data_IF_272903861852
#
_entry.id   IF_272903861852
#
_cell.length_a   1.000
_cell.length_b   1.000
_cell.length_c   1.000
_cell.angle_alpha   90.00
_cell.angle_beta   90.00
_cell.angle_gamma   90.00
#
_symmetry.space_group_name_H-M   'P 1'
#
loop_
_entity.id
_entity.type
_entity.pdbx_description
1 polymer ?
#
# COMPACT_ATOMS: atom_id res chain seq x y z
N UNK A 1 34.45 19.47 10.65
CA UNK A 1 34.56 19.97 9.22
C UNK A 1 33.38 18.77 8.80
N UNK A 2 31.99 19.11 8.51
CA UNK A 2 30.98 18.11 8.17
C UNK A 2 31.46 17.42 6.33
N UNK A 3 30.94 16.11 6.43
CA UNK A 3 32.01 15.55 5.38
C UNK A 3 30.72 15.90 3.92
N UNK A 4 31.21 16.28 3.05
CA UNK A 4 30.38 16.86 2.07
C UNK A 4 29.48 15.66 0.83
N UNK A 5 30.11 14.68 1.12
CA UNK A 5 29.12 13.48 0.76
C UNK A 5 27.70 13.21 1.60
N UNK A 6 28.24 13.30 2.46
CA UNK A 6 27.01 12.83 3.60
C UNK A 6 26.08 13.94 3.60
N UNK A 7 26.43 15.22 3.53
CA UNK A 7 25.66 16.45 3.27
C UNK A 7 25.01 16.04 1.45
N UNK A 8 25.14 15.47 0.58
CA UNK A 8 24.36 15.24 -0.25
C UNK A 8 23.73 14.27 -0.36
N UNK A 9 24.17 12.87 0.31
CA UNK A 9 22.96 11.86 0.40
C UNK A 9 22.11 12.18 1.16
N UNK A 10 21.99 13.04 2.52
CA UNK A 10 21.04 13.82 2.99
C UNK A 10 20.06 14.55 2.27
N UNK A 11 20.82 15.53 1.25
CA UNK A 11 19.82 16.26 0.25
C UNK A 11 19.10 15.37 -0.72
N UNK A 12 20.03 14.29 -1.18
CA UNK A 12 19.33 13.35 -1.94
C UNK A 12 18.12 12.43 -1.32
N UNK A 13 18.27 12.35 -0.31
CA UNK A 13 17.13 11.60 0.31
C UNK A 13 16.19 12.76 1.09
N UNK A 14 16.12 13.78 1.11
CA UNK A 14 15.13 14.64 1.50
C UNK A 14 14.47 15.26 0.08
N UNK A 15 15.32 15.24 -0.82
CA UNK A 15 14.66 15.25 -2.05
C UNK A 15 13.88 14.42 -2.17
N UNK A 16 14.48 13.08 -2.35
CA UNK A 16 13.33 11.79 -2.70
C UNK A 16 12.04 11.66 -1.53
N UNK A 17 12.79 11.84 -0.03
CA UNK A 17 11.25 11.91 0.50
C UNK A 17 10.54 13.20 0.63
N UNK A 18 11.06 14.05 -0.39
CA UNK A 18 9.69 15.71 -1.14
C UNK A 18 9.38 15.19 -2.57
N UNK A 19 10.08 14.54 -3.29
CA UNK A 19 9.07 13.46 -4.11
C UNK A 19 8.45 12.24 -3.47
N UNK A 20 8.39 11.68 -2.71
CA UNK A 20 7.86 10.65 -1.77
C UNK A 20 6.37 11.79 -1.80
N UNK A 21 6.36 13.25 -1.88
CA UNK A 21 5.54 14.07 -1.75
C UNK A 21 4.59 14.32 -2.99
N UNK A 22 5.06 13.26 -4.00
CA UNK A 22 4.11 13.15 -5.00
C UNK A 22 2.88 12.65 -4.08
N UNK A 23 1.71 12.93 -4.91
CA UNK A 23 0.28 12.60 -4.63
C UNK A 23 0.38 10.65 -4.46
N UNK A 24 1.29 10.02 -4.91
CA UNK A 24 1.54 8.63 -4.28
C UNK A 24 1.39 8.24 -2.83
N UNK A 25 1.99 9.13 -2.27
CA UNK A 25 2.18 8.76 -0.91
C UNK A 25 1.04 9.55 -0.03
N UNK A 26 0.62 10.61 -0.30
CA UNK A 26 -0.92 11.17 0.41
C UNK A 26 -1.88 10.14 0.16
N UNK A 27 -1.76 8.91 -0.02
CA UNK A 27 -2.60 7.86 -0.37
C UNK A 27 -2.79 7.25 1.25
N UNK A 28 -1.56 7.54 2.04
CA UNK A 28 -1.76 6.59 3.38
C UNK A 28 -2.22 7.55 4.90
N UNK A 29 -2.69 8.88 4.25
CA UNK A 29 -2.93 9.91 4.84
C UNK A 29 -4.69 10.46 4.79
N UNK A 30 -5.28 10.26 6.20
CA UNK A 30 -6.11 10.46 7.23
C UNK A 30 -5.81 10.44 8.92
N UNK A 31 -6.44 11.39 9.85
CA UNK A 31 -5.98 11.06 10.68
C UNK A 31 -7.79 10.64 11.31
N UNK A 32 -7.58 9.47 11.69
CA UNK A 32 -8.90 8.93 12.14
C UNK A 32 -9.36 9.50 13.55
N UNK A 33 -10.33 10.45 13.34
CA UNK A 33 -10.84 10.87 14.30
C UNK A 33 -11.79 9.86 15.48
N UNK A 34 -11.21 10.41 16.93
CA UNK A 34 -11.53 9.11 17.79
C UNK A 34 -12.74 9.29 18.02
N UNK A 35 -13.61 8.37 17.16
CA UNK A 35 -14.90 7.96 17.93
C UNK A 35 -14.84 6.65 18.42
N UNK A 36 -15.19 5.97 19.60
CA UNK A 36 -14.96 5.28 19.81
C UNK A 36 -16.23 4.54 19.83
N UNK A 37 -15.75 3.90 18.70
CA UNK A 37 -16.59 2.82 18.03
C UNK A 37 -16.60 1.54 18.31
N UNK A 38 -17.85 0.93 18.93
CA UNK A 38 -18.16 -0.58 19.24
C UNK A 38 -18.39 -1.35 18.06
N UNK A 39 -17.54 -1.94 17.67
CA UNK A 39 -17.95 -2.60 16.41
C UNK A 39 -18.61 -4.26 16.91
N UNK A 40 -19.96 -4.06 16.37
CA UNK A 40 -20.39 -5.19 17.07
C UNK A 40 -20.14 -6.20 16.03
N UNK A 41 -19.00 -6.92 16.79
CA UNK A 41 -18.61 -8.65 16.19
C UNK A 41 -18.87 -9.58 16.18
N UNK A 42 -20.79 -9.53 16.71
CA UNK A 42 -22.00 -10.52 16.77
C UNK A 42 -22.14 -10.74 15.56
N UNK A 43 -21.96 -9.56 14.24
CA UNK A 43 -22.40 -9.89 13.03
C UNK A 43 -21.39 -10.48 11.90
N UNK A 44 -20.16 -10.81 12.41
CA UNK A 44 -19.01 -11.34 11.47
C UNK A 44 -18.40 -13.01 12.10
N UNK A 45 -18.66 -13.66 10.86
CA UNK A 45 -18.31 -15.04 10.67
C UNK A 45 -16.43 -15.27 11.04
N UNK A 46 -16.32 -16.43 11.82
CA UNK A 46 -15.07 -16.64 11.32
C UNK A 46 -14.78 -16.81 9.94
N UNK A 47 -13.78 -16.56 8.95
CA UNK A 47 -13.65 -16.60 7.39
C UNK A 47 -13.75 -15.42 7.02
N UNK A 48 -14.82 -14.34 7.13
CA UNK A 48 -15.48 -13.65 6.59
C UNK A 48 -14.14 -12.96 6.17
N UNK A 49 -13.88 -12.10 5.07
CA UNK A 49 -12.87 -11.40 4.90
C UNK A 49 -13.57 -9.53 4.95
N UNK A 50 -12.68 -8.97 5.85
CA UNK A 50 -13.01 -8.04 6.44
C UNK A 50 -12.62 -6.54 5.53
N UNK A 51 -13.15 -5.79 5.16
CA UNK A 51 -13.02 -4.52 4.18
C UNK A 51 -12.83 -3.42 4.89
N UNK A 52 -12.04 -2.34 4.96
CA UNK A 52 -11.99 -1.52 5.59
C UNK A 52 -11.75 -0.16 4.87
N UNK A 53 -12.75 0.95 4.13
CA UNK A 53 -12.50 1.82 2.99
C UNK A 53 -11.37 2.79 4.16
N UNK A 54 -10.27 2.94 3.52
CA UNK A 54 -9.39 4.01 3.78
C UNK A 54 -9.66 5.30 2.76
N UNK A 55 -8.84 6.54 2.76
CA UNK A 55 -9.01 7.52 1.86
C UNK A 55 -8.57 7.45 0.67
N UNK A 56 -7.64 6.57 0.26
CA UNK A 56 -7.25 6.00 -0.92
C UNK A 56 -6.90 4.64 -1.06
N UNK A 57 -6.76 3.79 -0.36
CA UNK A 57 -6.80 2.43 -0.80
C UNK A 57 -7.90 1.33 0.46
N UNK A 58 -8.54 0.35 -0.15
CA UNK A 58 -9.52 -0.37 0.94
C UNK A 58 -8.32 -1.44 1.35
N UNK A 59 -7.94 -1.59 2.79
CA UNK A 59 -7.83 -2.25 3.61
C UNK A 59 -8.36 -4.15 4.06
N UNK A 60 -7.76 -5.15 4.07
CA UNK A 60 -8.32 -6.27 3.59
C UNK A 60 -7.71 -6.72 5.40
N UNK A 61 -8.71 -7.89 5.72
CA UNK A 61 -8.10 -8.57 7.21
C UNK A 61 -9.06 -10.09 6.39
N UNK A 62 -9.06 -10.78 7.40
CA UNK A 62 -10.09 -12.27 7.77
C UNK A 62 -10.24 -12.27 9.01
N UNK A 63 -11.44 -12.53 9.34
CA UNK A 63 -12.18 -12.03 10.78
C UNK A 63 -11.32 -13.81 11.39
N UNK A 64 -11.03 -13.95 12.28
CA UNK A 64 -10.58 -15.33 13.01
C UNK A 64 -11.21 -15.43 14.21
N UNK A 65 -12.65 -14.76 14.15
CA UNK A 65 -13.43 -15.35 15.18
C UNK A 65 -12.39 -14.06 16.42
N UNK A 66 -13.66 -14.31 18.35
CA UNK A 66 -13.56 -13.80 19.29
C UNK A 66 -12.55 -12.39 19.11
N UNK A 67 -13.14 -11.57 18.24
CA UNK A 67 -12.38 -10.17 18.19
C UNK A 67 -11.00 -10.10 17.42
N UNK A 68 -10.93 -11.48 16.68
CA UNK A 68 -9.29 -10.86 15.89
C UNK A 68 -9.45 -11.11 14.50
N UNK A 69 -8.56 -10.22 13.79
CA UNK A 69 -8.46 -10.30 12.04
C UNK A 69 -7.21 -10.52 12.30
N UNK A 70 -6.54 -11.34 11.22
CA UNK A 70 -5.33 -11.73 10.08
C UNK A 70 -5.39 -10.59 9.34
N UNK A 71 -4.35 -10.17 9.07
CA UNK A 71 -3.92 -9.26 7.95
C UNK A 71 -3.08 -8.67 8.14
N UNK A 72 -2.08 -8.80 6.21
CA UNK A 72 -0.95 -8.47 5.73
C UNK A 72 -0.45 -6.83 6.04
N UNK A 73 0.25 -6.38 7.52
CA UNK A 73 0.73 -4.71 7.33
C UNK A 73 2.05 -4.49 6.70
N UNK A 74 2.52 -3.73 5.86
CA UNK A 74 3.60 -3.10 6.08
C UNK A 74 4.25 -2.70 6.82
N UNK A 75 5.50 -2.79 7.66
CA UNK A 75 5.92 -2.23 8.78
C UNK A 75 7.81 -2.31 8.71
N UNK A 76 8.34 -1.33 8.78
CA UNK A 76 10.21 -1.00 8.39
C UNK A 76 10.60 -1.72 9.77
N UNK A 77 9.98 -1.99 11.19
CA UNK A 77 10.18 -2.48 12.50
C UNK A 77 10.44 -3.45 12.43
N UNK A 78 10.21 -4.28 11.48
CA UNK A 78 10.22 -5.61 11.23
C UNK A 78 11.81 -6.26 10.81
N UNK A 79 12.47 -4.87 10.15
CA UNK A 79 13.90 -4.73 9.47
C UNK A 79 14.49 -4.40 10.21
N UNK A 80 13.62 -3.73 11.46
CA UNK A 80 15.04 -3.12 12.83
C UNK A 80 14.97 -3.70 13.83
N UNK A 81 13.91 -4.56 14.05
CA UNK A 81 14.34 -4.63 15.68
C UNK A 81 12.88 -5.97 15.38
N UNK A 82 13.44 -6.75 16.84
CA UNK A 82 12.30 -8.39 17.09
C UNK A 82 11.77 -7.68 18.16
N UNK A 83 11.58 -6.89 18.92
CA UNK A 83 10.89 -6.08 20.00
C UNK A 83 9.49 -6.15 19.75
N UNK A 84 8.50 -7.51 19.88
CA UNK A 84 7.21 -7.54 19.51
C UNK A 84 6.55 -6.67 19.72
N UNK A 85 6.45 -5.68 21.23
CA UNK A 85 6.32 -4.62 21.68
C UNK A 85 5.95 -3.93 21.18
N UNK A 86 7.09 -3.27 20.10
CA UNK A 86 7.40 -2.38 19.16
C UNK A 86 6.68 -2.29 17.56
N UNK A 87 6.88 -3.60 17.78
CA UNK A 87 6.34 -4.00 16.65
C UNK A 87 4.85 -4.15 16.44
N UNK A 88 3.91 -4.49 17.74
CA UNK A 88 2.36 -4.22 17.50
C UNK A 88 1.91 -3.24 18.43
N UNK A 89 2.48 -2.11 18.61
CA UNK A 89 1.63 -0.47 18.39
C UNK A 89 1.10 -0.61 17.43
N UNK A 90 0.36 0.68 16.85
CA UNK A 90 -0.25 1.28 16.64
C UNK A 90 0.80 1.74 14.92
N UNK A 91 1.16 1.24 13.73
CA UNK A 91 1.91 1.88 13.02
C UNK A 91 1.62 3.27 12.27
N UNK A 92 2.41 3.42 12.57
CA UNK A 92 2.28 5.30 11.78
C UNK A 92 2.33 5.34 10.79
N UNK A 93 2.00 6.17 9.64
CA UNK A 93 1.76 6.23 8.07
C UNK A 93 3.75 6.47 7.60
N UNK A 94 4.56 7.03 8.60
CA UNK A 94 6.15 6.76 8.08
C UNK A 94 6.37 5.29 7.85
N UNK A 95 6.44 4.45 9.12
CA UNK A 95 6.39 2.89 9.34
C UNK A 95 5.83 2.01 7.88
N UNK A 96 4.75 2.00 7.55
CA UNK A 96 3.75 1.70 6.55
C UNK A 96 4.81 1.87 5.40
N UNK A 97 5.14 3.42 5.11
CA UNK A 97 5.53 3.95 3.99
C UNK A 97 7.05 2.89 3.65
N UNK A 98 7.72 3.14 4.98
CA UNK A 98 9.12 2.66 5.00
C UNK A 98 9.22 1.30 4.97
N UNK A 99 8.20 0.54 5.07
CA UNK A 99 7.53 -1.11 4.79
C UNK A 99 7.52 -1.63 3.34
N UNK A 100 6.66 -0.15 3.15
CA UNK A 100 6.75 -0.90 1.79
C UNK A 100 7.55 -0.62 0.69
N UNK A 101 8.44 0.54 1.13
CA UNK A 101 10.19 0.68 0.15
C UNK A 101 10.80 0.17 0.56
N UNK A 102 10.76 -0.79 1.78
CA UNK A 102 12.10 -1.69 1.92
C UNK A 102 11.16 -3.32 1.80
N UNK A 103 10.21 -3.31 1.35
CA UNK A 103 9.13 -4.58 0.67
C UNK A 103 9.32 -5.44 2.14
N UNK A 104 9.26 -4.86 3.57
CA UNK A 104 9.16 -5.66 4.75
C UNK A 104 7.55 -5.51 4.99
N UNK A 105 7.07 -7.09 5.06
CA UNK A 105 5.68 -6.66 6.13
C UNK A 105 5.53 -8.09 6.71
N UNK A 106 4.67 -7.97 7.67
CA UNK A 106 4.01 -9.39 8.54
C UNK A 106 2.03 -9.79 8.41
N UNK A 107 2.26 -10.79 8.24
CA UNK A 107 0.91 -11.42 8.24
C UNK A 107 0.74 -11.05 9.80
N UNK A 108 0.44 -10.27 10.64
CA UNK A 108 -0.24 -10.35 11.93
C UNK A 108 -2.07 -10.35 12.54
N UNK A 109 -1.91 -10.92 13.82
CA UNK A 109 -3.53 -10.82 14.25
C UNK A 109 -3.66 -9.67 15.17
N UNK A 110 -4.38 -8.75 14.89
CA UNK A 110 -4.71 -7.15 15.85
C UNK A 110 -5.97 -7.66 15.92
N UNK A 111 -6.65 -6.16 16.93
CA UNK A 111 -8.35 -6.72 17.05
C UNK A 111 -9.17 -6.16 15.86
N UNK A 112 -10.57 -6.13 15.99
CA UNK A 112 -11.13 -5.66 15.01
C UNK A 112 -11.26 -4.00 14.93
N UNK A 113 -11.01 -3.38 16.33
CA UNK A 113 -10.90 -2.01 16.76
C UNK A 113 -9.25 -1.85 16.00
N UNK A 114 -8.23 -2.19 16.30
CA UNK A 114 -7.50 -1.24 16.04
C UNK A 114 -6.97 -1.68 14.41
N UNK A 115 -7.44 -2.88 13.70
CA UNK A 115 -7.65 -3.05 12.65
C UNK A 115 -8.85 -2.37 11.77
N UNK A 116 -9.64 -1.39 12.32
CA UNK A 116 -10.78 -0.97 11.83
C UNK A 116 -10.04 0.88 11.79
N UNK A 117 -9.57 1.38 13.00
CA UNK A 117 -8.90 2.41 13.00
C UNK A 117 -9.62 3.10 13.19
N UNK A 118 -10.75 2.97 13.43
CA UNK A 118 -11.84 4.27 13.65
C UNK A 118 -13.08 3.80 12.31
N UNK A 119 -12.53 3.59 11.39
CA UNK A 119 -13.42 3.52 10.07
C UNK A 119 -14.46 2.33 9.98
N UNK A 120 -15.58 2.20 9.38
CA UNK A 120 -16.62 1.13 9.21
C UNK A 120 -16.12 -0.47 8.81
N UNK A 121 -16.40 -0.98 9.27
CA UNK A 121 -15.81 -2.45 8.31
C UNK A 121 -17.18 -3.06 7.91
N UNK A 122 -16.68 -3.41 6.67
CA UNK A 122 -17.46 -4.14 5.57
C UNK A 122 -17.24 -5.40 5.26
N UNK A 123 -18.10 -6.68 5.57
CA UNK A 123 -18.37 -7.59 5.30
C UNK A 123 -18.17 -8.76 4.10
N UNK A 124 -17.15 -8.79 3.24
CA UNK A 124 -17.59 -10.10 2.01
C UNK A 124 -17.95 -9.25 0.70
N UNK A 125 -17.70 -7.93 0.48
CA UNK A 125 -17.99 -7.41 -0.37
C UNK A 125 -17.04 -8.07 -1.93
N UNK A 126 -15.86 -8.56 -1.43
CA UNK A 126 -15.29 -9.14 -2.44
C UNK A 126 -15.94 -10.23 -3.08
N UNK A 127 -16.72 -11.00 -2.62
CA UNK A 127 -17.94 -12.31 -3.15
C UNK A 127 -18.80 -11.59 -4.29
N UNK A 128 -19.49 -10.29 -4.14
CA UNK A 128 -19.88 -9.83 -4.98
C UNK A 128 -19.66 -9.14 -6.31
N UNK A 129 -18.24 -8.67 -5.76
CA UNK A 129 -17.09 -7.95 -6.91
C UNK A 129 -16.60 -9.06 -7.62
N UNK A 130 -16.05 -10.03 -7.47
CA UNK A 130 -15.45 -10.87 -8.25
C UNK A 130 -15.95 -12.15 -8.76
N UNK A 131 -17.12 -12.52 -8.28
CA UNK A 131 -18.06 -13.93 -8.82
C UNK A 131 -17.23 -14.88 -8.71
N UNK A 132 -16.77 -15.18 -8.12
CA UNK A 132 -15.48 -16.78 -7.50
C UNK A 132 -16.40 -17.45 -6.65
N UNK A 133 -15.82 -18.38 -6.61
CA UNK A 133 -16.74 -19.54 -5.54
C UNK A 133 -15.63 -19.47 -4.24
N UNK A 134 -16.22 -18.66 -3.29
CA UNK A 134 -15.35 -18.84 -2.21
C UNK A 134 -15.34 -20.07 -1.37
N UNK A 135 -13.93 -20.31 -0.61
CA UNK A 135 -14.41 -21.59 -0.08
C UNK A 135 -14.85 -21.76 1.37
N UNK A 136 -15.50 -22.88 2.03
CA UNK A 136 -15.57 -22.72 3.25
C UNK A 136 -14.70 -21.79 4.21
N UNK A 137 -15.92 -21.05 5.34
CA UNK A 137 -14.90 -19.78 6.24
C UNK A 137 -14.00 -20.69 6.89
N UNK A 138 -13.91 -21.65 7.94
CA UNK A 138 -13.41 -22.59 8.52
C UNK A 138 -11.73 -22.53 7.79
N UNK A 139 -12.26 -23.19 6.61
CA UNK A 139 -10.48 -23.42 5.45
C UNK A 139 -10.35 -22.05 5.50
N UNK A 140 -10.94 -20.94 5.36
CA UNK A 140 -10.50 -19.66 4.80
C UNK A 140 -9.65 -18.91 6.21
N UNK A 141 -10.42 -19.44 7.35
CA UNK A 141 -9.62 -18.58 8.76
C UNK A 141 -8.16 -19.87 8.91
N UNK A 142 -8.09 -20.51 8.80
CA UNK A 142 -7.13 -21.82 8.62
C UNK A 142 -5.84 -21.45 8.02
N UNK A 143 -6.24 -21.05 6.83
CA UNK A 143 -5.53 -20.73 5.31
C UNK A 143 -4.73 -19.07 6.25
N UNK A 144 -5.64 -18.20 6.82
CA UNK A 144 -4.94 -17.18 7.45
C UNK A 144 -4.08 -17.24 8.42
N UNK A 145 -4.48 -18.21 9.45
CA UNK A 145 -3.03 -18.56 10.52
C UNK A 145 -2.32 -19.28 9.62
N UNK A 146 -1.92 -20.35 8.92
CA UNK A 146 -0.86 -20.43 8.47
C UNK A 146 -0.10 -19.78 8.32
N UNK A 147 -0.74 -18.47 7.09
CA UNK A 147 -0.18 -17.58 6.74
C UNK A 147 0.94 -16.75 7.60
N UNK A 148 0.63 -16.51 8.62
CA UNK A 148 0.93 -15.94 10.07
C UNK A 148 2.77 -15.78 10.49
N UNK A 149 3.20 -14.53 10.24
CA UNK A 149 4.37 -14.25 10.13
C UNK A 149 4.60 -13.17 8.91
N UNK A 150 6.19 -12.62 8.68
CA UNK A 150 7.18 -12.52 7.95
C UNK A 150 7.26 -13.06 6.70
N UNK A 151 6.46 -11.57 5.61
CA UNK A 151 6.45 -11.99 4.15
C UNK A 151 7.01 -10.76 3.40
N UNK A 152 6.95 -10.67 2.39
CA UNK A 152 7.46 -9.11 1.33
C UNK A 152 6.36 -8.58 0.59
N UNK A 153 6.20 -7.64 1.10
CA UNK A 153 4.97 -6.82 0.48
C UNK A 153 5.43 -5.70 -0.91
N UNK A 154 4.32 -5.80 -1.60
CA UNK A 154 4.29 -5.73 -2.83
C UNK A 154 3.05 -5.04 -3.07
N UNK A 155 2.87 -3.72 -3.61
CA UNK A 155 1.74 -3.17 -3.67
C UNK A 155 1.38 -3.71 -4.56
N UNK A 156 1.84 -4.22 -6.26
CA UNK A 156 1.02 -4.47 -7.38
C UNK A 156 0.76 -5.98 -7.02
N UNK A 157 1.64 -6.76 -6.35
CA UNK A 157 1.76 -8.50 -6.48
C UNK A 157 1.71 -9.06 -5.18
N UNK A 158 1.64 -8.40 -3.92
CA UNK A 158 1.95 -9.17 -2.46
C UNK A 158 1.13 -8.22 -1.32
N UNK A 159 0.06 -7.84 -1.90
CA UNK A 159 -0.55 -6.61 -0.75
C UNK A 159 -1.86 -7.16 0.39
N UNK A 160 -2.52 -6.81 0.80
CA UNK A 160 -3.36 -7.16 1.77
C UNK A 160 -4.60 -8.22 1.09
N UNK A 161 -5.13 -7.46 -0.10
CA UNK A 161 -6.11 -7.81 -1.07
C UNK A 161 -5.96 -9.33 -1.94
N UNK A 162 -4.54 -9.31 -2.03
CA UNK A 162 -3.94 -10.27 -2.56
C UNK A 162 -3.80 -12.06 -1.38
N UNK A 163 -3.49 -11.30 -0.24
CA UNK A 163 -3.69 -12.40 0.64
C UNK A 163 -4.97 -12.79 1.41
N UNK A 164 -6.13 -11.80 1.14
CA UNK A 164 -7.52 -12.25 1.47
C UNK A 164 -7.57 -13.19 0.47
N UNK A 165 -8.06 -12.34 -0.84
CA UNK A 165 -8.34 -13.35 -2.49
C UNK A 165 -7.94 -14.96 -2.47
N UNK A 166 -6.49 -15.14 -1.71
CA UNK A 166 -5.98 -16.30 -1.76
C UNK A 166 -6.68 -16.90 -0.74
N UNK A 167 -6.56 -16.61 0.34
CA UNK A 167 -7.73 -17.47 1.51
C UNK A 167 -8.69 -17.58 0.85
N UNK A 168 -9.46 -16.83 0.69
CA UNK A 168 -11.17 -16.74 0.31
C UNK A 168 -10.97 -17.75 -0.76
N UNK A 169 -10.22 -17.37 -1.99
CA UNK A 169 -11.63 -18.25 -3.40
C UNK A 169 -9.72 -18.87 -3.75
N UNK A 170 -8.68 -19.09 -2.86
CA UNK A 170 -7.63 -20.03 -3.10
C UNK A 170 -6.71 -19.66 -4.25
N UNK A 171 -6.96 -17.92 -5.27
CA UNK A 171 -6.34 -17.25 -5.94
C UNK A 171 -5.98 -15.81 -5.38
N UNK A 172 -4.69 -15.23 -5.17
CA UNK A 172 -4.15 -14.47 -5.08
C UNK A 172 -4.44 -13.63 -6.53
N UNK A 173 -5.47 -12.53 -5.73
CA UNK A 173 -5.90 -11.28 -6.89
C UNK A 173 -5.90 -10.43 -6.23
N UNK A 174 -5.79 -9.21 -7.02
CA UNK A 174 -6.22 -7.39 -6.52
C UNK A 174 -6.47 -6.47 -7.28
N UNK A 175 -7.56 -6.47 -7.39
CA UNK A 175 -8.52 -5.84 -8.52
C UNK A 175 -8.03 -4.50 -8.25
N UNK A 176 -7.71 -4.08 -7.04
CA UNK A 176 -7.01 -2.50 -6.62
C UNK A 176 -5.51 -2.29 -7.26
N UNK A 177 -4.80 -3.55 -7.38
CA UNK A 177 -3.92 -2.77 -8.48
C UNK A 177 -3.97 -3.32 -9.97
N UNK A 178 -4.83 -4.37 -10.09
CA UNK A 178 -5.40 -4.23 -11.60
C UNK A 178 -5.90 -2.88 -12.16
N UNK A 179 -6.56 -2.33 -11.52
CA UNK A 179 -7.06 -0.95 -11.67
C UNK A 179 -6.27 0.10 -11.36
N UNK A 180 -5.07 0.33 -10.38
CA UNK A 180 -4.09 0.85 -10.57
C UNK A 180 -3.52 0.81 -11.92
N UNK A 181 -3.26 -0.24 -12.10
CA UNK A 181 -2.21 -0.41 -13.02
C UNK A 181 -3.05 -0.06 -14.84
N UNK A 182 -4.21 -0.50 -14.67
CA UNK A 182 -4.70 0.19 -16.31
C UNK A 182 -4.88 1.94 -16.19
N UNK A 183 -5.43 2.84 -15.05
CA UNK A 183 -4.82 4.12 -14.87
C UNK A 183 -3.42 4.57 -15.38
N UNK A 184 -3.04 3.63 -14.66
CA UNK A 184 -1.41 4.11 -14.90
C UNK A 184 -1.12 4.04 -16.72
N UNK A 185 -1.55 3.03 -17.38
CA UNK A 185 -1.68 2.69 -18.61
C UNK A 185 -2.35 3.67 -19.72
N UNK A 186 -3.72 4.45 -19.53
CA UNK A 186 -4.46 5.11 -19.77
C UNK A 186 -3.23 6.37 -19.80
N UNK A 187 -2.92 6.88 -18.03
CA UNK A 187 -1.79 8.07 -18.43
C UNK A 187 -0.71 8.41 -19.57
N UNK A 188 -0.27 6.98 -19.52
CA UNK A 188 1.36 6.90 -20.09
C UNK A 188 0.64 6.67 -21.56
N UNK A 189 -0.60 6.72 -21.99
CA UNK A 189 -1.00 6.85 -24.08
C UNK A 189 -1.48 7.83 -23.90
N UNK A 190 -1.57 8.65 -22.65
CA UNK A 190 -2.25 10.05 -23.05
C UNK A 190 -1.46 11.57 -23.70
N UNK A 191 -1.62 11.43 -24.87
CA UNK A 191 -0.84 12.56 -25.57
C UNK A 191 -0.54 13.86 -24.89
N UNK A 192 -1.52 14.16 -23.68
CA UNK A 192 -1.45 15.31 -22.99
C UNK A 192 -0.19 15.18 -22.16
N UNK A 193 0.25 13.92 -21.53
CA UNK A 193 1.21 13.57 -21.01
C UNK A 193 2.59 13.78 -21.45
N UNK A 194 2.56 13.60 -22.43
CA UNK A 194 3.95 13.29 -23.57
C UNK A 194 4.00 14.89 -22.95
N UNK A 195 3.10 16.18 -23.76
CA UNK A 195 3.34 17.17 -23.63
C UNK A 195 3.82 17.89 -22.30
N UNK A 196 2.86 17.53 -20.92
CA UNK A 196 3.33 17.72 -19.93
C UNK A 196 4.73 17.62 -19.73
N UNK A 197 4.91 16.35 -19.88
CA UNK A 197 6.76 15.72 -19.09
C UNK A 197 7.58 16.50 -20.31
N UNK A 198 7.67 16.93 -21.86
CA UNK A 198 8.16 17.57 -22.36
C UNK A 198 8.22 19.30 -21.84
N UNK A 199 7.02 19.99 -21.23
CA UNK A 199 7.04 20.88 -20.31
C UNK A 199 7.86 21.26 -18.77
N UNK A 200 7.77 20.10 -18.25
CA UNK A 200 8.18 19.66 -17.31
C UNK A 200 9.74 19.67 -17.00
N UNK A 201 9.96 18.82 -17.66
CA UNK A 201 11.53 18.54 -18.36
C UNK A 201 12.11 20.10 -18.74
N UNK A 202 11.91 20.56 -19.79
CA UNK A 202 12.36 22.45 -19.96
C UNK A 202 12.28 23.06 -18.78
N UNK A 203 10.90 23.07 -18.08
CA UNK A 203 11.16 23.73 -16.78
C UNK A 203 12.39 23.72 -15.92
N UNK A 204 12.65 22.04 -15.67
CA UNK A 204 13.70 21.51 -14.74
C UNK A 204 15.26 22.16 -15.68
N UNK A 205 15.00 22.19 -16.36
CA UNK A 205 16.15 22.49 -17.31
C UNK A 205 16.60 24.38 -16.99
N UNK A 206 15.86 25.37 -16.85
CA UNK A 206 15.73 26.46 -16.67
C UNK A 206 16.20 26.43 -15.46
N UNK A 207 15.01 25.39 -14.73
CA UNK A 207 15.35 25.59 -13.25
C UNK A 207 16.60 25.41 -12.89
N UNK A 208 17.40 24.05 -13.32
CA UNK A 208 18.63 23.26 -12.76
C UNK A 208 19.46 23.41 -13.38
N UNK A 209 19.64 24.27 -14.39
CA UNK A 209 21.00 24.57 -15.43
C UNK A 209 20.35 22.95 -16.29
N UNK A 210 21.38 23.08 -17.62
CA UNK A 210 21.65 22.45 -18.16
C UNK A 210 23.19 21.31 -17.66
N UNK A 211 22.28 20.02 -17.74
CA UNK A 211 23.39 19.36 -16.89
C UNK A 211 22.57 17.65 -17.33
N UNK A 212 23.27 16.36 -17.29
CA UNK A 212 22.94 14.91 -18.24
C UNK A 212 22.30 14.71 -16.92
N UNK A 213 22.06 14.89 -15.66
CA UNK A 213 20.73 14.29 -15.19
C UNK A 213 19.75 15.31 -15.44
N UNK A 214 19.37 16.76 -15.85
CA UNK A 214 18.70 17.54 -16.35
C UNK A 214 17.72 16.96 -17.58
N UNK A 215 18.96 17.36 -18.55
CA UNK A 215 18.20 16.67 -20.13
C UNK A 215 18.00 15.76 -20.54
N UNK A 216 18.83 14.45 -19.79
CA UNK A 216 18.77 13.25 -20.10
C UNK A 216 16.85 13.21 -20.14
N UNK A 217 16.18 12.89 -18.87
CA UNK A 217 15.19 12.57 -18.30
C UNK A 217 14.27 14.11 -19.05
N UNK A 218 14.30 15.42 -19.69
CA UNK A 218 13.55 15.94 -19.70
C UNK A 218 13.88 15.87 -21.44
N UNK A 219 14.11 14.92 -22.38
CA UNK A 219 13.93 14.16 -23.59
C UNK A 219 13.38 12.72 -23.35
N UNK A 220 14.00 11.84 -23.30
CA UNK A 220 14.40 10.29 -22.87
C UNK A 220 12.51 9.96 -22.23
N UNK A 221 11.81 10.79 -21.48
CA UNK A 221 10.47 10.60 -20.92
C UNK A 221 9.65 10.75 -21.96
N UNK A 222 9.77 11.85 -22.32
CA UNK A 222 8.41 12.45 -23.19
C UNK A 222 8.44 11.55 -24.64
N UNK A 223 10.20 11.07 -24.75
CA UNK A 223 10.27 10.19 -26.10
C UNK A 223 9.28 8.95 -25.66
N UNK A 224 9.99 8.36 -24.66
CA UNK A 224 9.19 6.98 -24.07
C UNK A 224 7.93 7.02 -23.93
N UNK A 225 7.47 8.14 -23.31
CA UNK A 225 5.80 8.07 -23.74
C UNK A 225 5.04 8.22 -24.68
N UNK A 226 5.89 9.02 -26.02
CA UNK A 226 5.40 8.98 -27.09
C UNK A 226 5.51 7.82 -27.82
N UNK A 227 6.01 7.11 -27.90
CA UNK A 227 6.62 5.80 -28.00
C UNK A 227 5.83 4.60 -27.54
N UNK A 228 5.38 4.74 -26.15
CA UNK A 228 4.13 3.87 -25.97
C UNK A 228 2.77 4.34 -25.90
N UNK A 229 2.22 5.54 -26.57
CA UNK A 229 0.95 5.99 -26.44
C UNK A 229 0.68 5.44 -28.42
#
# INVERSE_FOLDING_TARGET
MKNPMLEVVSLLLEKLLLLSNFKLFSWIAAPGEDKGSFYDTGSFLRGDVLEVPRTHLTHYGIYLGDNQVAHLMPDILLALTDDKLLIQRVVSNKRLILGVIGKVASIRVDTVEDFAYGANVLANHLDESLQKKALVNEEVARRAEKLLGMTSYSLLWNNCEHFVTYCRYGAPVSPQADKFCENVKIIIRDQRSVLASALLGLASIVCLGLAPHTTLPAIFIPFCLWMAG
#
